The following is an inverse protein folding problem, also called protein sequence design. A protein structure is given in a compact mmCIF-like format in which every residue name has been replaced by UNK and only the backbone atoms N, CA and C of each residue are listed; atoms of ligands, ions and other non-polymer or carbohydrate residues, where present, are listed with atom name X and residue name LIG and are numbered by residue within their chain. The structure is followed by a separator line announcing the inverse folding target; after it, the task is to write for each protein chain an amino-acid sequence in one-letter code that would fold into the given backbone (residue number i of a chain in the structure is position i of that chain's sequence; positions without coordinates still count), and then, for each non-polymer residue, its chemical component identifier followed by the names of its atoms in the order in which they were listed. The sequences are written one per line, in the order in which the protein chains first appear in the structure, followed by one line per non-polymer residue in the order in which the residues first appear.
data_IF_979679710371
#
_entry.id   IF_979679710371
#
_cell.length_a   1.000
_cell.length_b   1.000
_cell.length_c   1.000
_cell.angle_alpha   90.00
_cell.angle_beta   90.00
_cell.angle_gamma   90.00
#
_symmetry.space_group_name_H-M   'P 1'
#
loop_
_entity.id
_entity.type
_entity.pdbx_description
1 polymer ?
#
# COMPACT_ATOMS: atom_id res chain seq x y z
N UNK A 1 34.93 33.29 -50.98
CA UNK A 1 34.26 32.65 -50.80
C UNK A 1 34.54 31.03 -50.34
N UNK A 2 34.39 31.24 -48.93
CA UNK A 2 34.68 30.08 -48.18
C UNK A 2 33.40 29.73 -47.27
N UNK A 3 32.73 28.83 -48.07
CA UNK A 3 31.84 27.65 -47.46
C UNK A 3 31.91 26.83 -45.67
N UNK A 4 31.66 27.53 -44.73
CA UNK A 4 31.79 26.65 -43.78
C UNK A 4 30.45 25.64 -43.68
N UNK A 5 30.58 24.18 -43.16
CA UNK A 5 29.50 23.49 -43.32
C UNK A 5 29.79 23.79 -41.18
N UNK A 6 28.29 23.59 -41.23
CA UNK A 6 27.73 23.06 -39.99
C UNK A 6 27.31 22.15 -39.91
N UNK A 7 27.87 20.91 -39.02
CA UNK A 7 27.40 19.87 -39.04
C UNK A 7 26.40 19.79 -37.65
N UNK A 8 25.77 19.50 -37.71
CA UNK A 8 24.14 19.54 -36.75
C UNK A 8 24.65 17.77 -36.17
N UNK A 9 24.93 17.82 -34.76
CA UNK A 9 24.93 16.46 -34.42
C UNK A 9 24.13 16.20 -33.31
N UNK A 10 22.85 15.53 -33.79
CA UNK A 10 22.20 14.98 -33.34
C UNK A 10 22.06 13.95 -32.36
N UNK A 11 22.00 14.49 -30.90
CA UNK A 11 22.04 13.55 -30.25
C UNK A 11 20.54 12.74 -29.85
N UNK A 12 20.52 11.61 -30.22
CA UNK A 12 19.86 10.03 -30.10
C UNK A 12 19.86 10.07 -28.65
N UNK A 13 18.71 10.47 -27.91
CA UNK A 13 18.33 10.20 -26.65
C UNK A 13 17.79 8.67 -26.78
N UNK A 14 18.47 7.30 -26.60
CA UNK A 14 18.36 6.00 -25.80
C UNK A 14 17.24 6.15 -24.89
N UNK A 15 16.00 5.61 -25.40
CA UNK A 15 14.88 5.30 -24.48
C UNK A 15 15.37 4.08 -24.37
N UNK A 16 16.09 3.54 -22.53
CA UNK A 16 16.42 2.27 -22.01
C UNK A 16 14.74 1.91 -21.77
N UNK A 17 14.39 1.16 -22.55
CA UNK A 17 12.98 0.54 -22.13
C UNK A 17 13.89 -0.33 -21.02
N UNK A 18 12.79 0.07 -19.64
CA UNK A 18 12.55 -0.98 -18.52
C UNK A 18 12.16 -1.95 -18.48
N UNK A 19 13.03 -3.18 -18.43
CA UNK A 19 12.01 -4.59 -18.38
C UNK A 19 11.23 -4.20 -17.34
N UNK A 20 9.70 -4.11 -17.71
CA UNK A 20 8.79 -4.30 -16.62
C UNK A 20 8.55 -5.81 -15.96
N UNK A 21 9.33 -5.23 -14.52
CA UNK A 21 9.53 -6.38 -13.69
C UNK A 21 7.78 -7.10 -13.42
N UNK A 22 7.62 -8.39 -13.80
CA UNK A 22 5.99 -8.95 -13.61
C UNK A 22 5.84 -8.23 -11.89
N UNK A 23 5.30 -7.47 -12.17
CA UNK A 23 4.51 -7.00 -10.51
C UNK A 23 3.37 -7.97 -10.27
N UNK A 24 2.92 -8.44 -9.42
CA UNK A 24 1.24 -8.50 -9.26
C UNK A 24 0.69 -8.17 -7.86
N UNK A 25 -0.02 -7.66 -7.71
CA UNK A 25 -0.54 -6.72 -6.63
C UNK A 25 -2.14 -7.75 -6.28
N UNK A 26 -2.14 -8.04 -4.82
CA UNK A 26 -3.56 -8.65 -4.20
C UNK A 26 -3.94 -7.82 -4.12
N UNK A 27 -5.46 -7.63 -4.69
CA UNK A 27 -6.47 -6.22 -4.09
C UNK A 27 -7.79 -7.55 -3.30
N UNK A 28 -7.59 -6.49 -2.54
CA UNK A 28 -9.35 -6.88 -1.69
C UNK A 28 -10.51 -6.51 -1.72
N UNK A 29 -10.58 -6.96 -2.63
CA UNK A 29 -12.24 -6.81 -2.99
C UNK A 29 -13.72 -7.07 -2.14
N UNK A 30 -14.25 -6.24 -2.05
CA UNK A 30 -15.36 -6.08 -0.96
C UNK A 30 -14.84 -7.03 0.39
N UNK A 31 -15.37 -7.62 0.85
CA UNK A 31 -15.62 -7.79 2.46
C UNK A 31 -14.75 -9.70 2.33
N UNK A 32 -14.34 -10.01 1.35
CA UNK A 32 -13.58 -11.42 1.39
C UNK A 32 -13.08 -11.99 -0.12
N UNK A 33 -12.68 -11.45 -0.87
CA UNK A 33 -12.40 -11.64 -1.91
C UNK A 33 -11.14 -10.91 -2.50
N UNK A 34 -10.02 -11.72 -2.89
CA UNK A 34 -8.54 -11.77 -2.97
C UNK A 34 -8.67 -11.67 -4.89
N UNK A 35 -8.52 -10.34 -5.35
CA UNK A 35 -8.08 -10.55 -6.92
C UNK A 35 -6.31 -10.31 -6.91
N UNK A 36 -5.67 -11.37 -7.89
CA UNK A 36 -4.42 -11.10 -8.33
C UNK A 36 -4.44 -10.13 -9.17
N UNK A 37 -3.86 -9.34 -9.26
CA UNK A 37 -3.75 -8.18 -9.98
C UNK A 37 -2.51 -8.40 -10.72
N UNK A 38 -2.01 -8.84 -12.25
CA UNK A 38 -1.08 -8.28 -12.88
C UNK A 38 -0.63 -7.03 -12.98
N UNK A 39 0.38 -6.13 -13.13
CA UNK A 39 0.30 -5.29 -13.30
C UNK A 39 1.10 -4.69 -14.53
N UNK A 40 1.33 -5.66 -15.26
CA UNK A 40 1.99 -5.41 -16.51
C UNK A 40 0.77 -5.45 -17.72
N UNK A 41 0.11 -6.79 -17.76
CA UNK A 41 -1.19 -7.02 -18.46
C UNK A 41 -2.64 -6.38 -17.77
N UNK A 42 -2.31 -5.90 -17.03
CA UNK A 42 -3.76 -5.03 -16.66
C UNK A 42 -4.92 -5.49 -16.54
N UNK A 43 -4.80 -7.17 -15.58
CA UNK A 43 -6.02 -7.96 -15.82
C UNK A 43 -5.81 -9.00 -14.61
N UNK A 44 -6.46 -9.67 -13.94
CA UNK A 44 -6.71 -10.63 -13.03
C UNK A 44 -6.48 -11.59 -13.58
N UNK A 45 -5.22 -12.24 -13.09
CA UNK A 45 -4.55 -13.64 -13.36
C UNK A 45 -5.61 -14.50 -12.41
N UNK A 46 -5.90 -14.38 -11.19
CA UNK A 46 -7.17 -15.15 -10.01
C UNK A 46 -8.03 -14.33 -9.13
N UNK A 47 -9.20 -14.81 -9.14
CA UNK A 47 -9.27 -13.93 -8.23
C UNK A 47 -10.24 -15.56 -7.09
N UNK A 48 -9.85 -14.99 -5.70
CA UNK A 48 -11.01 -16.40 -4.76
C UNK A 48 -11.32 -15.33 -3.78
N UNK A 49 -12.22 -15.64 -3.15
CA UNK A 49 -13.32 -15.82 -2.00
C UNK A 49 -12.54 -16.04 -0.52
N UNK A 50 -11.86 -15.82 -0.10
CA UNK A 50 -11.18 -16.19 1.20
C UNK A 50 -12.28 -17.20 2.47
N UNK A 51 -11.84 -18.21 2.27
CA UNK A 51 -12.39 -19.29 3.59
C UNK A 51 -12.05 -19.29 4.76
N UNK A 52 -12.91 -19.95 6.00
CA UNK A 52 -12.26 -19.78 7.39
C UNK A 52 -12.01 -18.72 7.81
N UNK A 53 -12.74 -17.33 7.49
CA UNK A 53 -13.24 -16.25 8.22
C UNK A 53 -14.03 -16.61 9.01
N UNK A 54 -14.16 -15.61 10.61
CA UNK A 54 -14.90 -15.20 11.74
C UNK A 54 -15.95 -14.28 11.09
N UNK A 55 -15.14 -13.54 10.36
CA UNK A 55 -16.17 -12.22 9.86
C UNK A 55 -15.86 -11.62 8.35
N UNK A 56 -15.30 -10.07 7.93
CA UNK A 56 -15.50 -9.81 6.90
C UNK A 56 -13.60 -9.25 7.08
N UNK A 57 -12.77 -9.40 6.33
CA UNK A 57 -11.41 -8.78 5.96
C UNK A 57 -11.57 -7.26 6.23
N UNK A 58 -11.01 -6.78 6.89
CA UNK A 58 -10.63 -5.43 7.26
C UNK A 58 -9.94 -4.60 6.40
N UNK A 59 -8.70 -5.14 6.63
CA UNK A 59 -7.36 -5.16 5.29
C UNK A 59 -6.48 -6.44 4.97
N UNK A 60 -5.79 -6.33 4.17
CA UNK A 60 -4.53 -7.45 4.04
C UNK A 60 -3.20 -6.74 3.67
N UNK A 61 -2.31 -7.59 3.93
CA UNK A 61 -0.82 -7.29 3.57
C UNK A 61 0.15 -8.35 3.46
N UNK A 62 1.16 -8.19 3.21
CA UNK A 62 2.65 -9.35 2.84
C UNK A 62 3.53 -8.84 3.85
N UNK A 63 4.06 -9.80 5.18
CA UNK A 63 4.58 -9.55 6.04
C UNK A 63 6.11 -10.14 5.48
N UNK A 64 7.03 -8.97 5.50
CA UNK A 64 8.40 -9.04 4.69
C UNK A 64 9.18 -10.22 5.36
N UNK A 65 8.96 -10.30 6.68
CA UNK A 65 10.02 -11.68 7.08
C UNK A 65 9.66 -13.15 7.40
N UNK A 66 8.35 -13.32 6.54
CA UNK A 66 7.79 -14.78 6.02
C UNK A 66 7.85 -14.74 4.66
N UNK A 67 7.17 -13.57 4.19
CA UNK A 67 6.52 -13.68 2.86
C UNK A 67 5.28 -14.29 2.86
N UNK A 68 4.42 -14.58 3.31
CA UNK A 68 2.76 -14.42 3.74
C UNK A 68 2.07 -13.55 3.41
N UNK A 69 1.13 -13.67 2.82
CA UNK A 69 -0.05 -12.92 2.75
C UNK A 69 -1.06 -12.94 4.16
N UNK A 70 -1.06 -12.04 5.12
CA UNK A 70 -1.83 -12.03 6.12
C UNK A 70 -3.44 -11.03 5.92
N UNK A 71 -4.25 -11.50 6.85
CA UNK A 71 -5.63 -10.60 6.60
C UNK A 71 -5.82 -10.37 7.81
N UNK A 72 -6.45 -9.11 8.72
CA UNK A 72 -7.22 -8.93 9.93
C UNK A 72 -8.28 -8.63 9.42
N UNK A 73 -9.12 -9.59 10.30
CA UNK A 73 -10.94 -10.07 10.35
C UNK A 73 -10.95 -8.82 11.65
N UNK A 74 -12.82 -8.20 10.92
CA UNK A 74 -13.51 -7.79 11.72
C UNK A 74 -13.73 -8.13 13.13
N UNK A 75 -13.67 -9.04 13.77
CA UNK A 75 -13.73 -9.51 15.32
C UNK A 75 -11.90 -9.39 15.42
N UNK A 76 -11.28 -8.90 15.40
CA UNK A 76 -9.44 -8.83 15.77
C UNK A 76 -8.90 -9.95 15.18
N UNK A 77 -9.82 -10.77 14.72
CA UNK A 77 -8.59 -12.32 14.43
C UNK A 77 -7.44 -12.25 13.14
N UNK A 78 -6.12 -12.26 13.40
CA UNK A 78 -4.95 -12.31 12.48
C UNK A 78 -5.15 -13.81 11.52
N UNK A 79 -5.55 -13.96 10.10
CA UNK A 79 -5.12 -14.88 9.37
C UNK A 79 -3.58 -14.69 8.71
N UNK A 80 -3.60 -15.99 8.20
CA UNK A 80 -2.78 -15.71 7.12
C UNK A 80 -3.37 -16.80 5.84
N UNK A 81 -3.35 -16.34 4.45
CA UNK A 81 -4.18 -16.56 3.56
C UNK A 81 -3.20 -17.02 2.75
N UNK A 82 -3.65 -18.41 2.49
CA UNK A 82 -3.07 -19.11 1.19
C UNK A 82 -3.28 -18.81 0.01
N UNK A 83 -2.33 -18.17 -0.96
CA UNK A 83 -2.73 -17.29 -2.50
C UNK A 83 -3.09 -18.57 -3.47
N UNK A 84 -3.19 -19.41 -3.30
CA UNK A 84 -3.71 -20.68 -4.72
C UNK A 84 -5.01 -20.71 -3.88
N UNK A 85 -5.43 -21.39 -2.53
CA UNK A 85 -6.89 -21.62 -2.53
C UNK A 85 -7.85 -20.63 -2.02
N UNK A 86 -7.01 -19.82 -1.64
CA UNK A 86 -7.97 -18.76 -0.56
C UNK A 86 -7.87 -19.35 0.65
N UNK A 87 -8.03 -20.20 1.29
CA UNK A 87 -7.88 -20.81 2.91
C UNK A 87 -6.98 -19.95 4.02
N UNK A 88 -7.92 -19.45 4.94
CA UNK A 88 -7.07 -19.19 5.85
C UNK A 88 -7.23 -19.52 7.05
N UNK A 89 -5.78 -19.14 7.84
CA UNK A 89 -5.41 -20.30 9.19
C UNK A 89 -5.67 -19.16 9.94
N UNK A 90 -5.80 -19.16 10.92
CA UNK A 90 -5.74 -18.26 12.43
C UNK A 90 -4.32 -18.09 13.13
N UNK A 91 -4.21 -17.40 12.58
CA UNK A 91 -2.23 -16.92 13.58
C UNK A 91 -2.19 -16.11 14.76
N UNK A 92 -2.99 -15.39 15.32
CA UNK A 92 -3.71 -14.90 16.90
C UNK A 92 -4.86 -14.19 16.69
N UNK A 93 -4.88 -13.77 17.77
CA UNK A 93 -6.06 -12.48 17.83
C UNK A 93 -5.47 -11.14 18.32
N UNK A 94 -6.27 -9.83 18.02
CA UNK A 94 -5.47 -8.78 18.50
C UNK A 94 -6.32 -8.42 20.13
N UNK A 95 -5.78 -8.26 20.91
CA UNK A 95 -6.17 -7.27 22.50
C UNK A 95 -6.72 -5.69 22.08
N UNK A 96 -7.16 -5.67 21.05
CA UNK A 96 -7.66 -4.26 20.60
C UNK A 96 -7.48 -4.03 19.54
N UNK A 97 -8.96 -3.13 18.82
CA UNK A 97 -9.00 -3.10 17.97
C UNK A 97 -9.52 -2.01 17.52
N UNK A 98 -9.41 -1.15 16.08
CA UNK A 98 -9.81 -0.12 15.84
C UNK A 98 -11.51 0.21 15.87
N UNK A 99 -12.30 1.51 16.57
CA UNK A 99 -13.62 1.33 16.42
C UNK A 99 -14.36 0.64 15.20
N UNK A 100 -15.65 -0.04 15.86
CA UNK A 100 -16.36 -0.57 14.95
C UNK A 100 -17.06 0.74 13.62
N UNK A 101 -17.21 0.22 12.63
CA UNK A 101 -17.82 1.43 11.75
C UNK A 101 -16.80 2.38 10.77
N UNK A 102 -15.55 2.42 11.70
CA UNK A 102 -14.09 3.03 11.30
C UNK A 102 -13.98 1.95 10.10
N UNK A 103 -13.13 2.64 9.02
CA UNK A 103 -12.56 2.24 8.00
C UNK A 103 -10.97 1.69 8.52
N UNK A 104 -10.49 0.57 8.23
CA UNK A 104 -9.23 0.17 8.75
C UNK A 104 -8.05 -0.18 7.19
N UNK A 105 -6.93 0.48 7.27
CA UNK A 105 -6.03 0.13 6.69
C UNK A 105 -5.03 -0.70 7.99
N UNK A 106 -3.73 -1.56 6.58
CA UNK A 106 -3.25 -2.32 7.64
C UNK A 106 -1.76 -2.34 6.59
N UNK A 107 -0.88 -2.62 7.44
CA UNK A 107 0.49 -2.65 6.67
C UNK A 107 1.50 -2.97 7.97
N UNK A 108 2.73 -3.92 7.30
CA UNK A 108 3.73 -4.27 7.92
C UNK A 108 4.84 -3.36 7.49
N UNK A 109 5.25 -2.98 8.82
CA UNK A 109 6.64 -2.11 9.22
C UNK A 109 7.87 -3.10 8.68
N UNK A 110 8.72 -3.19 7.66
CA UNK A 110 9.15 -4.47 7.34
C UNK A 110 10.72 -4.20 8.41
N UNK A 111 11.07 -3.47 9.48
CA UNK A 111 12.10 -3.20 10.14
C UNK A 111 11.10 -3.52 11.40
N UNK A 112 10.06 -2.98 11.86
CA UNK A 112 10.04 -3.60 13.46
C UNK A 112 8.75 -4.94 13.66
N UNK A 113 8.79 -4.96 12.05
CA UNK A 113 7.69 -6.75 12.25
C UNK A 113 6.59 -6.44 12.70
N UNK A 114 6.06 -5.30 12.60
CA UNK A 114 4.89 -5.32 13.70
C UNK A 114 3.56 -4.84 12.40
N UNK A 115 2.30 -5.24 12.29
CA UNK A 115 1.38 -4.90 11.94
C UNK A 115 0.72 -3.59 12.10
N UNK A 116 0.89 -2.60 11.19
CA UNK A 116 0.12 -1.02 11.52
C UNK A 116 -1.13 -1.27 11.33
N UNK A 117 -1.96 -0.69 11.94
CA UNK A 117 -3.43 -0.44 12.05
C UNK A 117 -4.00 0.67 11.95
N UNK A 118 -4.56 1.22 11.58
CA UNK A 118 -4.74 2.50 10.92
C UNK A 118 -6.41 3.21 11.00
N UNK A 119 -6.75 3.58 11.41
CA UNK A 119 -8.12 3.93 11.13
C UNK A 119 -8.52 5.85 11.13
N UNK A 120 -9.46 5.57 9.78
CA UNK A 120 -9.91 6.86 8.77
C UNK A 120 -10.52 7.66 9.96
N UNK A 121 -10.80 7.59 11.34
CA UNK A 121 -11.14 8.44 12.35
C UNK A 121 -9.30 8.91 13.31
N UNK A 122 -8.28 8.24 12.91
CA UNK A 122 -7.15 8.72 13.25
C UNK A 122 -6.66 8.00 14.22
N UNK A 123 -7.46 6.54 14.79
CA UNK A 123 -6.79 5.79 15.09
C UNK A 123 -5.81 4.88 14.93
N UNK A 124 -4.65 4.82 15.69
CA UNK A 124 -3.37 4.52 15.29
C UNK A 124 -2.95 3.11 15.82
N UNK A 125 -2.51 1.70 15.61
CA UNK A 125 -2.73 1.11 16.45
C UNK A 125 -0.59 0.36 15.80
N UNK A 126 -0.12 -0.52 16.58
CA UNK A 126 1.08 -1.18 16.28
C UNK A 126 0.61 -2.63 17.36
N UNK A 127 0.84 -3.55 16.04
CA UNK A 127 0.25 -4.92 16.27
C UNK A 127 1.31 -6.02 16.30
N UNK A 128 1.63 -6.83 17.13
CA UNK A 128 2.30 -8.26 17.20
C UNK A 128 1.70 -8.72 16.37
N UNK A 129 1.53 -9.59 15.46
CA UNK A 129 0.63 -10.70 14.75
C UNK A 129 0.94 -12.16 15.74
N UNK A 130 2.25 -12.48 16.28
CA UNK A 130 2.55 -13.48 16.84
C UNK A 130 1.87 -13.80 18.16
N UNK A 131 1.14 -12.85 18.90
CA UNK A 131 0.71 -12.73 20.15
C UNK A 131 -0.19 -12.08 20.36
N UNK A 132 -0.77 -11.50 19.28
CA UNK A 132 -1.83 -10.57 19.62
C UNK A 132 -1.88 -8.98 20.37
N UNK A 133 -0.61 -8.84 20.75
CA UNK A 133 -0.46 -7.52 21.45
C UNK A 133 -0.68 -6.31 20.76
N UNK A 134 -1.08 -5.34 21.57
CA UNK A 134 -1.36 -4.26 20.58
C UNK A 134 -0.91 -3.03 21.37
N UNK A 135 -0.33 -1.89 20.53
CA UNK A 135 0.33 -0.72 21.05
C UNK A 135 -0.63 0.37 20.81
N UNK A 136 -1.38 1.52 21.70
CA UNK A 136 -1.75 2.63 21.05
C UNK A 136 -1.10 3.55 20.88
N UNK A 137 -1.21 4.00 19.94
CA UNK A 137 0.30 4.99 19.52
C UNK A 137 -0.56 6.56 19.49
N UNK A 138 0.09 7.24 19.25
CA UNK A 138 -0.59 9.02 18.96
C UNK A 138 -1.43 8.71 18.08
N UNK A 139 -2.80 9.51 18.52
CA UNK A 139 -4.00 9.86 16.93
C UNK A 139 -3.20 10.69 16.32
N UNK A 140 -3.79 10.34 14.90
CA UNK A 140 -2.84 10.86 13.83
C UNK A 140 -3.55 12.43 13.81
N UNK A 141 -3.03 13.31 13.33
CA UNK A 141 -2.94 14.52 13.03
C UNK A 141 -2.02 15.29 12.46
N UNK A 142 -2.44 16.16 11.94
CA UNK A 142 -1.15 16.71 10.90
C UNK A 142 -0.47 17.94 11.84
N UNK A 143 1.00 17.49 11.41
CA UNK A 143 1.44 18.61 12.26
C UNK A 143 1.47 20.15 12.42
N UNK A 144 2.15 20.40 13.42
CA UNK A 144 2.23 22.01 13.84
C UNK A 144 2.82 22.58 12.66
N UNK A 145 3.26 22.73 11.44
CA UNK A 145 3.36 23.25 10.65
C UNK A 145 3.22 22.87 9.20
N UNK A 146 2.22 22.00 9.44
CA UNK A 146 1.76 21.49 7.88
C UNK A 146 0.13 22.42 7.37
N UNK A 147 0.50 22.65 6.39
CA UNK A 147 -0.74 23.03 6.18
C UNK A 147 -2.03 22.82 5.84
N UNK A 148 -2.25 21.62 6.40
CA UNK A 148 -4.05 21.13 7.06
C UNK A 148 -3.58 21.05 8.55
N UNK A 149 -2.76 21.53 9.13
CA UNK A 149 -2.89 22.31 10.40
C UNK A 149 -4.35 22.13 11.25
N UNK A 150 -4.50 21.68 12.13
CA UNK A 150 -5.87 21.61 13.03
C UNK A 150 -7.27 20.62 12.05
N UNK A 151 -7.12 20.58 10.81
CA UNK A 151 -7.86 19.53 10.65
C UNK A 151 -7.79 18.05 10.89
N UNK A 152 -8.84 17.68 11.10
CA UNK A 152 -8.58 15.92 11.52
C UNK A 152 -8.68 15.11 10.26
N UNK A 153 -7.10 14.43 10.09
CA UNK A 153 -7.39 13.51 9.08
C UNK A 153 -8.55 12.51 8.85
N UNK A 154 -8.74 11.96 7.55
CA UNK A 154 -9.10 11.10 7.27
C UNK A 154 -8.48 9.82 6.20
N UNK A 155 -7.48 9.69 6.90
CA UNK A 155 -6.72 8.21 6.20
C UNK A 155 -7.74 7.08 5.60
N UNK A 156 -7.00 6.26 4.53
CA UNK A 156 -8.12 5.69 3.65
C UNK A 156 -6.90 4.41 3.47
N UNK A 157 -5.53 4.98 3.19
CA UNK A 157 -4.67 4.20 3.08
C UNK A 157 -3.11 4.27 3.47
N UNK A 158 -2.47 3.36 3.43
CA UNK A 158 -0.92 3.79 4.10
C UNK A 158 -0.38 2.49 3.73
N UNK A 159 1.10 2.78 3.75
CA UNK A 159 2.27 1.65 2.98
C UNK A 159 3.68 2.04 3.63
N UNK A 160 4.36 1.12 4.41
CA UNK A 160 5.37 1.29 4.54
C UNK A 160 6.59 0.95 3.28
N UNK A 161 7.78 1.61 2.97
CA UNK A 161 8.76 1.71 1.88
C UNK A 161 9.66 0.61 2.82
N UNK A 162 10.70 0.32 1.21
CA UNK A 162 11.45 -0.91 2.00
C UNK A 162 10.29 -2.30 2.25
N UNK A 163 9.53 -2.59 2.04
CA UNK A 163 8.60 -3.79 2.25
C UNK A 163 9.60 -5.22 1.99
N UNK A 164 10.63 -5.50 2.34
CA UNK A 164 11.69 -6.47 1.85
C UNK A 164 12.15 -6.67 3.23
N UNK A 165 12.45 -8.42 2.99
CA UNK A 165 13.20 -9.25 4.66
C UNK A 165 14.58 -8.64 4.48
N UNK A 166 15.00 -7.97 6.28
CA UNK A 166 15.58 -7.75 6.43
C UNK A 166 16.21 -6.09 6.01
N UNK A 167 15.05 -5.31 5.72
CA UNK A 167 15.17 -3.65 5.69
C UNK A 167 16.08 -3.13 7.00
N UNK A 168 16.89 -2.26 6.55
CA UNK A 168 17.20 -1.09 7.65
C UNK A 168 16.43 0.13 8.01
N UNK A 169 15.85 0.13 7.03
CA UNK A 169 14.94 1.84 7.44
C UNK A 169 13.86 1.82 6.26
N UNK A 170 12.77 2.11 7.06
CA UNK A 170 11.50 2.41 6.64
C UNK A 170 10.46 3.80 6.64
N UNK A 171 9.95 3.90 5.90
CA UNK A 171 9.22 5.46 5.91
C UNK A 171 7.44 4.80 5.57
N UNK A 172 6.77 5.30 6.56
CA UNK A 172 5.22 5.30 6.57
C UNK A 172 4.70 6.02 5.68
N UNK A 173 4.16 6.14 4.57
CA UNK A 173 3.48 6.91 4.29
C UNK A 173 1.98 6.77 4.10
N UNK A 174 0.58 7.93 3.52
CA UNK A 174 -0.87 7.46 4.23
C UNK A 174 -1.28 8.44 3.05
N UNK A 175 -2.47 8.06 2.46
CA UNK A 175 -3.36 8.44 1.76
C UNK A 175 -4.36 9.01 2.77
N UNK A 176 -4.66 10.49 2.89
CA UNK A 176 -5.88 11.11 3.42
C UNK A 176 -6.83 11.09 1.99
N UNK A 177 -8.45 10.98 2.68
CA UNK A 177 -9.48 11.19 1.74
C UNK A 177 -9.59 12.15 0.81
N UNK A 178 -8.98 13.13 1.34
CA UNK A 178 -9.24 14.57 0.42
C UNK A 178 -8.01 14.33 -0.63
N UNK A 179 -7.08 13.18 -0.92
CA UNK A 179 -5.85 12.68 -1.99
C UNK A 179 -4.96 13.43 -1.44
N UNK A 180 -4.15 13.96 -0.41
CA UNK A 180 -3.42 14.38 -0.34
C UNK A 180 -2.76 13.32 0.30
N UNK A 181 -1.54 12.70 -0.19
CA UNK A 181 -0.35 12.10 0.31
C UNK A 181 0.40 12.60 1.31
N UNK A 182 0.79 11.99 2.31
CA UNK A 182 1.38 12.24 3.60
C UNK A 182 2.79 11.41 4.23
N UNK A 183 3.69 11.83 5.04
CA UNK A 183 4.39 10.61 4.93
C UNK A 183 4.29 11.46 6.81
N UNK A 184 4.16 9.64 7.79
CA UNK A 184 3.93 9.42 8.90
C UNK A 184 5.34 9.44 9.83
N UNK A 185 5.56 10.74 10.24
CA UNK A 185 6.85 10.79 10.98
C UNK A 185 7.14 11.78 12.50
N UNK A 186 7.57 11.57 13.12
CA UNK A 186 7.10 10.22 13.49
C UNK A 186 5.76 9.15 13.49
N UNK A 187 6.25 7.80 13.06
CA UNK A 187 5.14 6.82 12.98
C UNK A 187 4.23 6.91 14.15
N UNK A 188 4.59 6.82 15.37
CA UNK A 188 4.42 6.69 16.86
C UNK A 188 3.62 7.44 17.21
N UNK A 189 3.79 8.85 16.83
CA UNK A 189 3.48 10.30 17.35
C UNK A 189 2.16 10.53 16.51
N UNK A 190 1.90 9.69 15.47
CA UNK A 190 0.94 9.79 14.65
C UNK A 190 1.12 11.50 13.55
N UNK A 191 1.78 11.89 13.38
CA UNK A 191 2.58 13.03 12.72
C UNK A 191 1.85 12.75 11.23
N UNK A 192 1.32 13.43 10.82
CA UNK A 192 1.49 13.64 9.26
C UNK A 192 1.87 14.86 8.52
N UNK A 193 2.78 14.61 7.77
CA UNK A 193 3.33 15.58 6.98
C UNK A 193 3.12 15.14 5.47
N UNK A 194 2.29 16.55 4.60
CA UNK A 194 1.93 16.40 3.78
C UNK A 194 2.60 16.60 2.77
N UNK A 195 2.64 16.04 1.82
CA UNK A 195 3.56 15.94 0.33
C UNK A 195 3.38 16.63 -0.80
N UNK A 196 2.30 16.29 -0.92
CA UNK A 196 1.13 17.02 -2.19
C UNK A 196 0.11 16.11 -2.32
N UNK A 197 -0.61 16.33 -3.63
CA UNK A 197 -1.81 15.88 -4.08
C UNK A 197 -2.04 15.04 -5.16
N UNK A 198 -2.68 13.94 -4.80
CA UNK A 198 -2.68 12.54 -5.61
C UNK A 198 -3.36 13.36 -6.96
N UNK A 199 -4.28 13.88 -6.85
CA UNK A 199 -5.02 14.77 -8.29
C UNK A 199 -6.35 13.87 -8.12
N UNK A 200 -6.72 13.64 -7.58
CA UNK A 200 -7.75 12.93 -7.42
C UNK A 200 -8.44 13.06 -5.71
N UNK A 201 -9.71 12.72 -5.58
CA UNK A 201 -10.47 12.05 -4.33
C UNK A 201 -10.06 11.05 -3.96
N UNK A 202 -9.88 10.72 -2.79
CA UNK A 202 -9.22 8.68 -2.08
C UNK A 202 -10.51 8.65 -1.41
N UNK A 203 -11.64 8.93 -1.06
CA UNK A 203 -12.50 8.06 -0.90
C UNK A 203 -12.56 7.07 -0.40
N UNK A 204 -12.48 6.08 -1.42
CA UNK A 204 -11.96 4.55 -1.70
C UNK A 204 -11.16 4.12 -2.26
N UNK A 205 -9.82 5.05 -1.84
CA UNK A 205 -8.47 4.20 -2.55
C UNK A 205 -7.82 3.40 -1.80
N UNK A 206 -7.15 2.16 -2.47
CA UNK A 206 -5.88 1.53 -1.87
C UNK A 206 -4.75 1.60 -2.21
N UNK A 207 -3.91 1.38 -1.32
CA UNK A 207 -2.35 2.21 -1.50
C UNK A 207 -1.52 0.78 -1.04
N UNK A 208 -0.40 0.69 -1.77
CA UNK A 208 0.90 -0.19 -1.30
C UNK A 208 1.69 -0.15 -2.20
N UNK A 209 3.18 0.17 -1.12
CA UNK A 209 4.52 -0.04 -1.86
C UNK A 209 5.41 -0.89 -1.98
N UNK A 210 5.60 -1.67 -3.06
CA UNK A 210 6.72 -2.56 -3.48
C UNK A 210 8.13 -1.79 -3.51
N UNK A 211 8.46 -2.94 -2.70
CA UNK A 211 10.15 -2.62 -3.10
C UNK A 211 10.58 -3.63 -4.48
N UNK A 212 11.17 -3.28 -5.18
CA UNK A 212 11.79 -4.01 -6.10
C UNK A 212 13.69 -3.48 -6.22
N UNK A 213 14.32 -4.38 -7.17
CA UNK A 213 15.30 -4.25 -7.28
C UNK A 213 15.55 -4.00 -8.97
N UNK A 214 16.40 -2.80 -9.59
CA UNK A 214 16.87 -2.41 -10.71
C UNK A 214 18.17 -2.13 -11.19
N UNK A 215 18.45 -3.17 -11.61
CA UNK A 215 20.07 -3.15 -11.98
C UNK A 215 21.05 -2.60 -10.61
N UNK A 216 20.50 -3.78 -9.38
CA UNK A 216 21.26 -3.45 -8.61
C UNK A 216 20.61 -2.42 -7.34
N UNK A 217 20.15 -1.49 -7.84
CA UNK A 217 19.59 -0.45 -7.13
C UNK A 217 18.13 -0.47 -6.45
N UNK A 218 17.86 -0.73 -5.18
CA UNK A 218 16.59 -0.57 -4.48
C UNK A 218 15.59 0.59 -4.63
N UNK A 219 14.61 0.16 -5.32
CA UNK A 219 13.37 0.50 -5.79
C UNK A 219 12.22 0.64 -4.86
N UNK A 220 11.24 1.98 -4.39
CA UNK A 220 10.17 2.17 -4.30
C UNK A 220 9.01 2.31 -5.29
N UNK A 221 8.23 1.50 -5.46
CA UNK A 221 6.85 2.28 -6.59
C UNK A 221 5.66 1.88 -5.73
N UNK A 222 5.38 3.29 -5.43
CA UNK A 222 3.68 3.13 -5.09
C UNK A 222 2.71 3.13 -6.02
N UNK A 223 1.93 2.08 -5.87
CA UNK A 223 0.94 1.72 -6.60
C UNK A 223 -1.02 2.10 -5.60
N UNK A 224 -1.73 2.40 -6.69
CA UNK A 224 -2.95 3.20 -6.11
C UNK A 224 -3.76 2.49 -6.94
N UNK A 225 -4.89 1.88 -6.36
CA UNK A 225 -6.13 1.39 -6.60
C UNK A 225 -7.40 2.06 -6.44
N UNK A 226 -7.76 2.73 -7.61
CA UNK A 226 -9.33 3.61 -7.12
C UNK A 226 -10.23 2.92 -8.02
N UNK A 227 -11.26 2.39 -7.53
CA UNK A 227 -12.22 1.28 -8.50
C UNK A 227 -11.40 0.05 -8.97
N UNK A 228 -11.68 0.30 -10.49
CA UNK A 228 -11.00 -0.41 -11.02
C UNK A 228 -9.77 -0.33 -12.04
N UNK A 229 -9.12 0.93 -11.68
CA UNK A 229 -8.16 2.10 -12.36
C UNK A 229 -6.94 1.77 -11.09
N UNK A 230 -5.93 0.97 -11.92
CA UNK A 230 -4.15 1.54 -11.56
C UNK A 230 -3.78 2.66 -11.93
N UNK A 231 -3.11 3.10 -10.57
CA UNK A 231 -2.17 4.41 -10.94
C UNK A 231 -0.93 3.93 -9.91
N UNK A 232 -0.13 4.42 -10.79
CA UNK A 232 1.26 5.01 -9.88
C UNK A 232 1.70 6.08 -9.61
N UNK A 233 2.34 5.72 -7.83
CA UNK A 233 1.91 7.19 -7.11
C UNK A 233 3.31 7.99 -7.01
N UNK A 234 3.78 8.76 -7.44
CA UNK A 234 5.09 9.37 -7.26
C UNK A 234 5.29 9.49 -5.68
N UNK A 235 6.10 8.83 -4.63
CA UNK A 235 6.29 9.43 -3.24
C UNK A 235 6.87 10.76 -3.38
N UNK A 236 7.31 11.34 -3.86
CA UNK A 236 8.08 12.64 -3.91
C UNK A 236 7.17 13.77 -4.36
N UNK A 237 6.32 13.65 -4.90
CA UNK A 237 5.26 14.88 -5.10
C UNK A 237 3.79 14.76 -4.68
N UNK A 238 3.77 13.45 -4.38
CA UNK A 238 1.75 12.63 -4.32
C UNK A 238 1.30 12.72 -5.42
N UNK A 239 1.69 12.95 -6.92
CA UNK A 239 0.86 13.01 -7.92
C UNK A 239 0.79 11.28 -8.08
N UNK A 240 -0.13 10.73 -8.40
CA UNK A 240 -1.09 9.90 -9.22
C UNK A 240 -1.30 9.87 -10.44
N UNK A 241 -0.75 8.64 -11.42
CA UNK A 241 -0.84 8.88 -12.94
C UNK A 241 -1.26 7.52 -13.11
N UNK A 242 -2.22 7.85 -13.47
CA UNK A 242 -3.17 6.60 -14.61
C UNK A 242 -2.12 5.35 -15.26
N UNK A 243 -2.19 4.14 -14.64
CA UNK A 243 -1.38 3.39 -16.01
C UNK A 243 -2.64 2.54 -16.43
N UNK A 244 -3.47 2.24 -16.04
CA UNK A 244 -5.09 2.04 -17.02
C UNK A 244 -5.89 1.41 -16.35
N UNK A 245 -6.81 0.83 -16.59
CA UNK A 245 -8.23 -0.17 -15.78
C UNK A 245 -7.92 -1.35 -16.01
N UNK A 246 -8.23 -2.31 -14.98
CA UNK A 246 -7.81 -3.36 -14.37
C UNK A 246 -8.80 -4.54 -15.04
N UNK A 247 -8.87 -5.32 -15.64
CA UNK A 247 -9.43 -6.14 -16.46
C UNK A 247 -9.84 -7.40 -15.71
N UNK A 248 -11.10 -7.61 -14.65
CA UNK A 248 -11.57 -8.44 -13.52
C UNK A 248 -11.44 -8.54 -12.57
N UNK A 249 -11.33 -6.80 -12.03
CA UNK A 249 -11.81 -6.24 -10.71
C UNK A 249 -13.32 -5.87 -11.07
N UNK A 250 -13.64 -6.41 -10.02
CA UNK A 250 -15.18 -6.02 -9.53
C UNK A 250 -15.90 -5.49 -8.77
N UNK A 251 -16.14 -4.65 -8.28
CA UNK A 251 -16.68 -4.07 -7.05
C UNK A 251 -15.65 -3.03 -6.09
N UNK A 252 -15.54 -2.68 -4.69
CA UNK A 252 -14.90 -1.86 -4.36
C UNK A 252 -13.52 -2.34 -4.06
N UNK A 253 -12.62 -1.90 -4.49
CA UNK A 253 -11.56 -2.08 -4.01
C UNK A 253 -10.99 -1.57 -2.39
N UNK A 254 -10.96 -2.18 -1.38
CA UNK A 254 -10.66 -1.18 -0.05
C UNK A 254 -9.34 -1.49 0.44
N UNK A 255 -8.71 -2.12 0.15
CA UNK A 255 -6.91 -2.58 0.62
C UNK A 255 -6.24 -3.56 -0.67
N UNK A 256 -4.60 -3.07 -0.89
CA UNK A 256 -4.19 -3.98 -1.77
C UNK A 256 -2.83 -4.14 -1.14
N UNK A 257 -2.02 -5.27 -1.65
CA UNK A 257 -0.56 -5.92 -0.83
C UNK A 257 0.11 -6.25 -2.11
N UNK A 258 1.14 -5.86 -2.35
CA UNK A 258 1.75 -6.17 -3.30
C UNK A 258 2.70 -7.16 -3.23
N UNK A 259 2.49 -8.12 -3.94
CA UNK A 259 3.74 -9.47 -4.00
C UNK A 259 5.15 -9.27 -4.22
N UNK A 260 6.13 -9.62 -3.37
CA UNK A 260 7.51 -9.69 -3.91
C UNK A 260 7.33 -10.44 -5.28
N UNK A 261 8.35 -9.86 -6.72
CA UNK A 261 8.23 -10.32 -7.54
C UNK A 261 9.10 -12.11 -7.06
N UNK A 262 8.41 -13.08 -7.94
CA UNK A 262 8.88 -14.13 -7.81
C UNK A 262 10.45 -14.00 -8.10
N UNK A 263 11.59 -14.37 -7.65
CA UNK A 263 12.71 -14.85 -7.49
C UNK A 263 13.13 -16.63 -8.68
#
# INVERSE_FOLDING_TARGET
MKSSIVAVAFLGTTLIASAAQAQTVAALVGDDTIALVDVATKRTDKSMKVSGLSGKLLGIDIRPSDGLLYGLVSDGTVVTIDRASGKATQKSKLDTMIPTGVMATVDFNPVADRLRVIGSDGTNLRANVDDGKVTKDGQLRFGDNDMHKGKAPRIVAGAYTNSMKGAKETVLYDIDATGVLTKQAPPNDGILNSIGMTGMTAENAAFDIVYGETAGQGMNTGWLMAGDTLYQVDLATGKATSVGKITGVSGLVRDIAALPAMM
#
